data_IF_409509170552
#
_entry.id   IF_409509170552
#
_cell.length_a   1.000
_cell.length_b   1.000
_cell.length_c   1.000
_cell.angle_alpha   90.00
_cell.angle_beta   90.00
_cell.angle_gamma   90.00
#
_symmetry.space_group_name_H-M   'P 1'
#
loop_
_entity.id
_entity.type
_entity.pdbx_description
1 polymer ?
#
# COMPACT_ATOMS: atom_id res chain seq x y z
N UNK A 1 -30.77 -53.27 9.71
CA UNK A 1 -30.77 -52.50 8.32
C UNK A 1 -30.93 -50.99 8.14
N UNK A 2 -29.90 -49.99 8.46
CA UNK A 2 -30.47 -48.62 8.78
C UNK A 2 -29.19 -48.08 7.52
N UNK A 3 -29.26 -47.38 6.36
CA UNK A 3 -28.28 -46.85 5.85
C UNK A 3 -28.15 -45.36 6.05
N UNK A 4 -26.99 -45.38 6.98
CA UNK A 4 -26.02 -43.88 7.38
C UNK A 4 -26.44 -43.34 5.95
N UNK A 5 -26.85 -42.09 5.75
CA UNK A 5 -27.33 -41.35 4.61
C UNK A 5 -26.22 -40.01 4.58
N UNK A 6 -24.68 -40.56 4.09
CA UNK A 6 -23.53 -39.38 4.66
C UNK A 6 -24.16 -38.00 3.55
N UNK A 7 -23.62 -37.23 4.00
CA UNK A 7 -23.13 -35.60 3.48
C UNK A 7 -23.57 -35.06 2.26
N UNK A 8 -24.90 -35.01 1.98
CA UNK A 8 -25.60 -34.26 1.05
C UNK A 8 -24.54 -32.94 1.16
N UNK A 9 -23.17 -32.60 0.84
CA UNK A 9 -22.84 -31.19 0.33
C UNK A 9 -23.80 -30.44 -0.30
N UNK A 10 -24.68 -29.32 -0.12
CA UNK A 10 -25.31 -28.76 -0.55
C UNK A 10 -24.95 -28.19 -1.63
N UNK A 11 -25.49 -28.72 -2.63
CA UNK A 11 -24.63 -27.94 -4.08
C UNK A 11 -24.78 -26.44 -4.46
N UNK A 12 -26.32 -25.99 -3.67
CA UNK A 12 -26.68 -24.62 -3.57
C UNK A 12 -25.26 -23.86 -2.61
N UNK A 13 -24.81 -24.40 -1.61
CA UNK A 13 -23.61 -24.01 -0.50
C UNK A 13 -22.75 -23.24 -1.15
N UNK A 14 -22.13 -24.13 -2.35
CA UNK A 14 -20.69 -23.80 -2.88
C UNK A 14 -20.85 -22.40 -3.43
N UNK A 15 -22.18 -22.46 -4.77
CA UNK A 15 -22.05 -20.58 -5.10
C UNK A 15 -22.23 -19.50 -3.75
N UNK A 16 -23.03 -19.99 -3.31
CA UNK A 16 -23.33 -19.01 -2.34
C UNK A 16 -21.96 -18.08 -1.28
N UNK A 17 -20.77 -19.49 -0.82
CA UNK A 17 -19.60 -19.32 -0.27
C UNK A 17 -18.74 -18.82 -1.58
N UNK A 18 -19.03 -19.46 -2.66
CA UNK A 18 -17.97 -18.08 -3.78
C UNK A 18 -17.93 -16.97 -3.66
N UNK A 19 -19.41 -16.76 -3.81
CA UNK A 19 -20.26 -14.98 -3.92
C UNK A 19 -19.40 -14.12 -2.79
N UNK A 20 -19.82 -14.91 -1.65
CA UNK A 20 -19.50 -14.78 -0.23
C UNK A 20 -17.61 -14.23 -0.05
N UNK A 21 -17.21 -15.06 -0.37
CA UNK A 21 -15.91 -14.81 -1.10
C UNK A 21 -15.33 -14.15 -1.99
N UNK A 22 -15.91 -13.56 -2.90
CA UNK A 22 -16.07 -12.64 -4.06
C UNK A 22 -16.23 -11.20 -3.40
N UNK A 23 -17.12 -11.01 -2.81
CA UNK A 23 -17.41 -10.03 -2.26
C UNK A 23 -16.58 -9.48 -0.96
N UNK A 24 -16.57 -10.46 0.12
CA UNK A 24 -15.38 -10.23 0.61
C UNK A 24 -13.92 -10.15 0.31
N UNK A 25 -13.39 -10.31 -1.14
CA UNK A 25 -12.54 -9.64 -1.64
C UNK A 25 -12.23 -8.40 -2.09
N UNK A 26 -13.48 -8.05 -2.53
CA UNK A 26 -14.07 -6.68 -3.55
C UNK A 26 -13.89 -5.82 -2.07
N UNK A 27 -15.05 -6.02 -0.76
CA UNK A 27 -14.76 -5.23 0.41
C UNK A 27 -13.06 -4.61 0.65
N UNK A 28 -12.40 -5.82 1.10
CA UNK A 28 -11.18 -5.83 1.55
C UNK A 28 -10.21 -4.88 0.40
N UNK A 29 -10.66 -4.71 -0.83
CA UNK A 29 -9.90 -3.89 -2.08
C UNK A 29 -10.08 -2.91 -1.90
N UNK A 30 -11.45 -2.45 -1.47
CA UNK A 30 -12.26 -1.21 -1.61
C UNK A 30 -11.85 -0.64 -0.26
N UNK A 31 -11.88 -1.00 0.78
CA UNK A 31 -10.88 -0.66 2.16
C UNK A 31 -9.46 -0.22 1.64
N UNK A 32 -8.84 -1.33 0.99
CA UNK A 32 -7.74 -0.52 0.85
C UNK A 32 -7.70 0.47 -0.29
N UNK A 33 -8.15 0.65 -0.98
CA UNK A 33 -8.35 1.92 -1.95
C UNK A 33 -8.44 3.41 -1.33
N UNK A 34 -9.31 2.90 0.14
CA UNK A 34 -10.32 3.94 1.15
C UNK A 34 -9.21 4.53 1.91
N UNK A 35 -8.66 3.55 2.22
CA UNK A 35 -7.71 3.78 3.22
C UNK A 35 -5.92 4.47 2.43
N UNK A 36 -5.50 4.49 1.40
CA UNK A 36 -4.74 5.37 0.66
C UNK A 36 -5.24 6.44 0.11
N UNK A 37 -6.51 6.45 0.18
CA UNK A 37 -7.33 7.43 -0.41
C UNK A 37 -7.06 9.11 0.62
N UNK A 38 -7.45 8.54 1.73
CA UNK A 38 -7.37 8.93 3.11
C UNK A 38 -5.96 9.65 3.56
N UNK A 39 -5.48 8.82 4.03
CA UNK A 39 -3.94 8.89 3.95
C UNK A 39 -3.04 9.81 2.56
N UNK A 40 -3.77 9.96 1.36
CA UNK A 40 -3.26 10.80 0.63
C UNK A 40 -3.79 12.42 0.72
N UNK A 41 -4.82 11.99 1.21
CA UNK A 41 -5.43 13.25 1.74
C UNK A 41 -5.08 14.35 3.14
N UNK A 42 -4.69 13.44 3.52
CA UNK A 42 -3.95 13.67 5.00
C UNK A 42 -2.30 14.55 4.72
N UNK A 43 -1.87 13.44 3.82
CA UNK A 43 -0.42 14.18 3.22
C UNK A 43 -0.56 15.56 2.78
N UNK A 44 -1.92 15.48 1.44
CA UNK A 44 -2.23 16.86 0.90
C UNK A 44 -2.37 18.22 1.85
N UNK A 45 -2.94 17.84 2.71
CA UNK A 45 -3.34 18.58 3.72
C UNK A 45 -2.48 19.53 4.95
N UNK A 46 -1.40 18.63 5.10
CA UNK A 46 -0.31 18.80 5.52
C UNK A 46 0.95 19.50 4.68
N UNK A 47 0.70 19.49 3.29
CA UNK A 47 1.46 20.26 2.62
C UNK A 47 1.57 21.79 2.63
N UNK A 48 2.67 22.76 3.22
CA UNK A 48 2.82 24.34 3.72
C UNK A 48 3.54 24.68 2.89
N UNK A 49 3.31 25.80 2.85
CA UNK A 49 4.24 26.85 2.00
C UNK A 49 6.00 26.47 1.81
N UNK A 50 6.31 26.66 3.24
CA UNK A 50 7.53 26.35 3.65
C UNK A 50 7.99 25.37 3.00
N UNK A 51 7.25 24.56 2.95
CA UNK A 51 8.26 22.77 2.45
C UNK A 51 8.01 23.16 0.71
N UNK A 52 7.74 23.99 0.06
CA UNK A 52 7.80 24.02 -1.40
C UNK A 52 8.67 24.13 -1.49
N UNK A 53 9.54 23.61 -2.70
CA UNK A 53 11.05 23.54 -3.26
C UNK A 53 10.88 23.78 -4.57
N UNK A 54 11.02 25.50 -4.44
CA UNK A 54 10.44 26.28 -6.09
C UNK A 54 12.13 25.93 -6.63
N UNK A 55 11.91 25.99 -8.04
CA UNK A 55 13.05 25.66 -8.90
C UNK A 55 13.96 27.45 -9.04
N UNK A 56 14.62 27.86 -9.29
CA UNK A 56 15.28 28.76 -9.32
C UNK A 56 14.83 29.61 -10.73
N UNK A 57 14.57 28.62 -11.23
CA UNK A 57 13.98 29.19 -12.85
C UNK A 57 12.66 30.09 -12.19
N UNK A 58 11.34 29.38 -11.38
CA UNK A 58 10.51 29.53 -11.46
C UNK A 58 10.70 30.87 -10.27
N UNK A 59 11.30 30.96 -9.77
CA UNK A 59 11.86 32.23 -8.73
C UNK A 59 12.11 32.93 -9.36
N UNK A 60 12.86 33.40 -10.20
CA UNK A 60 13.07 34.33 -11.22
C UNK A 60 11.87 34.88 -12.16
N UNK A 61 10.69 33.89 -12.38
CA UNK A 61 9.79 34.09 -12.88
C UNK A 61 8.52 35.04 -11.66
N UNK A 62 8.92 34.73 -11.15
CA UNK A 62 7.86 35.07 -9.64
C UNK A 62 8.74 36.52 -9.17
N UNK A 63 9.86 36.72 -8.86
CA UNK A 63 10.29 37.75 -9.05
C UNK A 63 10.51 38.99 -10.31
N UNK A 64 10.24 38.65 -11.25
CA UNK A 64 9.73 38.69 -12.44
C UNK A 64 8.44 39.97 -12.49
N UNK A 65 7.55 39.02 -12.18
CA UNK A 65 5.95 39.15 -11.82
C UNK A 65 6.01 40.17 -10.37
N UNK A 66 6.54 40.37 -9.70
CA UNK A 66 6.48 41.12 -8.60
C UNK A 66 6.92 42.70 -8.87
N UNK A 67 8.07 41.96 -9.52
CA UNK A 67 8.84 43.65 -9.69
C UNK A 67 7.78 44.54 -10.97
N UNK A 68 7.14 43.95 -12.02
CA UNK A 68 6.21 44.65 -12.79
C UNK A 68 4.97 45.04 -11.88
N UNK A 69 4.56 44.33 -11.28
CA UNK A 69 3.29 45.04 -10.10
C UNK A 69 2.05 44.87 -10.44
N UNK A 70 1.83 43.66 -11.89
CA UNK A 70 0.44 43.82 -12.57
C UNK A 70 -0.55 43.14 -12.07
N UNK A 71 -1.45 43.17 -11.84
CA UNK A 71 -2.74 42.29 -11.74
C UNK A 71 -2.46 41.38 -12.67
N UNK A 72 -2.39 40.96 -13.42
CA UNK A 72 -2.66 39.77 -14.66
C UNK A 72 -1.47 38.88 -14.00
N UNK A 73 -0.41 39.28 -13.74
CA UNK A 73 1.10 38.43 -12.93
C UNK A 73 0.65 37.70 -11.83
N UNK A 74 -0.26 37.96 -11.35
CA UNK A 74 -1.00 36.98 -10.13
C UNK A 74 -1.27 35.28 -10.29
N UNK A 75 -2.14 35.23 -11.71
CA UNK A 75 -1.93 33.78 -11.92
C UNK A 75 -1.05 33.65 -12.59
N UNK A 76 0.37 34.12 -12.98
CA UNK A 76 1.82 33.55 -13.26
C UNK A 76 2.12 33.09 -11.64
N UNK A 77 2.27 34.09 -10.72
CA UNK A 77 2.90 33.52 -9.38
C UNK A 77 2.66 32.05 -9.19
N UNK A 78 0.52 32.33 -8.87
CA UNK A 78 -0.23 31.65 -8.71
C UNK A 78 0.20 30.09 -9.04
N UNK A 79 -0.11 29.88 -10.68
CA UNK A 79 0.56 28.76 -11.52
C UNK A 79 1.50 28.14 -11.01
N UNK A 80 2.89 29.02 -10.89
CA UNK A 80 4.25 28.56 -10.45
C UNK A 80 3.74 27.87 -8.80
N UNK A 81 3.22 28.50 -7.75
CA UNK A 81 3.06 27.75 -6.32
C UNK A 81 2.43 27.03 -6.34
N UNK A 82 1.00 27.20 -7.12
CA UNK A 82 0.11 25.57 -7.25
C UNK A 82 1.09 24.18 -7.90
N UNK A 83 2.04 24.47 -8.80
CA UNK A 83 2.40 23.70 -9.34
C UNK A 83 3.77 22.67 -8.44
N UNK A 84 4.32 23.50 -7.90
CA UNK A 84 5.07 23.54 -6.77
C UNK A 84 4.39 22.48 -5.84
N UNK A 85 3.18 22.94 -4.91
CA UNK A 85 2.24 22.31 -3.99
C UNK A 85 1.95 20.89 -4.49
N UNK A 86 1.92 20.60 -5.62
CA UNK A 86 0.92 19.10 -6.68
C UNK A 86 2.79 18.69 -6.52
N UNK A 87 3.99 19.25 -6.86
CA UNK A 87 5.09 18.50 -7.04
C UNK A 87 5.45 17.91 -5.78
N UNK A 88 5.18 18.64 -4.25
CA UNK A 88 5.30 18.23 -3.19
C UNK A 88 4.46 17.17 -3.06
N UNK A 89 2.99 17.18 -3.22
CA UNK A 89 2.37 16.45 -2.42
C UNK A 89 2.86 14.78 -3.07
N UNK A 90 2.74 15.30 -4.27
CA UNK A 90 3.36 13.62 -5.37
C UNK A 90 4.66 12.86 -4.67
N UNK A 91 5.40 13.92 -4.52
CA UNK A 91 6.79 13.08 -3.39
C UNK A 91 6.68 12.92 -2.53
N UNK A 92 5.51 13.51 -1.92
CA UNK A 92 5.25 12.67 0.08
C UNK A 92 4.28 11.71 -0.39
N UNK A 93 3.70 11.16 -1.69
CA UNK A 93 2.94 10.19 -1.73
C UNK A 93 3.48 9.13 -2.48
N UNK A 94 4.93 9.55 -2.86
CA UNK A 94 5.72 8.28 -3.41
C UNK A 94 6.29 7.96 -2.31
N UNK A 95 6.80 8.74 -1.10
CA UNK A 95 7.96 8.43 -0.37
C UNK A 95 6.59 7.58 0.96
N UNK A 96 5.70 7.97 0.80
CA UNK A 96 5.10 6.87 1.80
C UNK A 96 4.59 5.25 0.81
N UNK A 97 4.57 5.38 -0.50
CA UNK A 97 4.31 3.99 -1.12
C UNK A 97 5.47 3.26 -1.11
N UNK A 98 6.42 3.52 -1.45
CA UNK A 98 7.95 3.12 -1.05
C UNK A 98 7.80 2.32 0.41
N UNK A 99 7.37 2.88 1.32
CA UNK A 99 7.20 2.67 2.92
C UNK A 99 6.23 1.28 2.90
N UNK A 100 5.52 1.09 2.40
CA UNK A 100 4.50 0.18 2.05
C UNK A 100 5.11 -0.88 1.63
N UNK A 101 5.83 -0.61 0.39
CA UNK A 101 6.39 -2.35 -0.32
C UNK A 101 7.85 -2.76 0.47
N UNK A 102 8.39 -1.54 1.07
CA UNK A 102 9.50 -1.88 1.75
C UNK A 102 9.68 -2.68 3.31
N UNK A 103 9.55 -4.34 3.39
CA UNK A 103 9.49 -4.88 4.76
C UNK A 103 10.50 -3.96 5.58
N UNK A 104 9.65 -3.63 6.73
CA UNK A 104 10.13 -2.99 7.63
C UNK A 104 11.48 -3.43 8.40
N UNK A 105 11.44 -5.04 8.04
CA UNK A 105 12.82 -5.77 8.58
C UNK A 105 13.67 -6.49 7.28
N UNK A 106 14.95 -5.88 6.68
CA UNK A 106 15.31 -6.68 5.92
C UNK A 106 15.64 -8.57 5.96
N UNK A 107 15.43 -8.55 7.49
CA UNK A 107 15.95 -9.87 7.52
C UNK A 107 15.02 -10.59 8.95
N UNK A 108 14.51 -11.28 9.52
CA UNK A 108 14.05 -12.14 10.67
C UNK A 108 14.09 -13.46 10.80
N UNK A 109 14.71 -13.82 11.83
CA UNK A 109 14.82 -15.11 11.71
C UNK A 109 14.09 -15.64 13.21
N UNK A 110 14.01 -16.94 12.99
CA UNK A 110 13.16 -17.91 14.17
C UNK A 110 13.48 -17.49 15.38
N UNK A 111 13.03 -16.88 16.10
CA UNK A 111 13.62 -16.87 17.84
C UNK A 111 13.80 -18.15 18.45
N UNK A 112 13.20 -19.09 18.18
CA UNK A 112 13.65 -20.66 19.10
C UNK A 112 14.32 -21.57 17.96
N UNK A 113 14.91 -21.11 16.51
CA UNK A 113 15.84 -22.31 15.96
C UNK A 113 16.58 -21.75 15.42
N UNK A 114 16.53 -20.39 14.89
CA UNK A 114 17.71 -18.97 14.39
C UNK A 114 17.52 -19.48 12.78
N UNK A 115 16.28 -20.00 12.40
CA UNK A 115 15.91 -20.09 10.96
C UNK A 115 15.72 -19.08 10.42
N UNK A 116 16.24 -18.56 9.10
CA UNK A 116 16.18 -17.81 8.13
C UNK A 116 14.43 -17.47 7.84
N UNK A 117 13.99 -16.55 7.95
CA UNK A 117 12.23 -16.35 7.53
C UNK A 117 12.34 -15.12 6.72
N UNK A 118 13.31 -15.10 5.92
CA UNK A 118 13.09 -13.55 4.99
C UNK A 118 12.78 -12.05 5.43
N UNK A 119 12.43 -11.20 5.02
CA UNK A 119 11.80 -9.79 5.44
C UNK A 119 10.75 -10.04 6.10
N UNK A 120 10.32 -9.30 7.50
CA UNK A 120 9.71 -9.02 8.43
C UNK A 120 8.38 -9.18 8.11
N UNK A 121 7.61 -9.18 6.86
CA UNK A 121 6.69 -9.70 6.53
C UNK A 121 6.49 -11.11 6.34
N UNK A 122 7.40 -11.78 5.91
CA UNK A 122 7.29 -13.28 5.95
C UNK A 122 7.50 -14.55 7.31
N UNK A 123 7.17 -13.46 8.07
CA UNK A 123 7.47 -14.25 9.70
C UNK A 123 6.20 -15.57 9.87
N UNK A 124 6.50 -16.72 10.59
CA UNK A 124 5.28 -18.10 10.77
C UNK A 124 5.10 -17.55 12.02
N UNK A 125 3.96 -17.81 12.16
CA UNK A 125 3.31 -17.92 14.11
C UNK A 125 4.08 -19.34 14.81
N UNK A 126 4.83 -20.47 13.92
CA UNK A 126 5.25 -21.30 15.00
C UNK A 126 6.46 -21.73 14.36
N UNK A 127 7.67 -22.14 14.89
CA UNK A 127 8.73 -23.11 14.79
C UNK A 127 8.47 -24.01 13.74
N UNK A 128 7.54 -24.83 14.44
CA UNK A 128 7.38 -26.54 13.10
C UNK A 128 6.92 -25.67 11.84
N UNK A 129 6.35 -24.25 11.28
CA UNK A 129 6.58 -24.13 9.88
C UNK A 129 6.87 -23.96 8.97
N UNK A 130 8.42 -23.45 9.60
CA UNK A 130 9.45 -23.17 8.80
C UNK A 130 10.03 -24.71 8.18
N UNK A 131 9.81 -26.10 8.87
CA UNK A 131 10.05 -27.11 8.41
C UNK A 131 9.27 -27.66 6.86
N UNK A 132 9.77 -27.67 6.20
CA UNK A 132 8.66 -27.70 4.90
C UNK A 132 8.70 -29.83 5.03
N UNK A 133 6.83 -29.74 4.57
CA UNK A 133 6.82 -31.07 4.91
C UNK A 133 7.29 -31.63 3.89
N UNK A 134 8.28 -32.92 4.75
CA UNK A 134 9.17 -33.71 3.76
C UNK A 134 8.39 -34.26 2.84
N UNK A 135 8.24 -34.29 1.37
CA UNK A 135 7.80 -35.01 0.31
C UNK A 135 7.74 -36.91 0.80
N UNK A 136 6.53 -37.23 1.38
CA UNK A 136 6.39 -38.49 1.20
C UNK A 136 6.93 -39.24 0.36
N UNK A 137 8.32 -39.55 -0.01
CA UNK A 137 8.61 -40.56 -1.15
C UNK A 137 8.05 -41.99 -0.79
N UNK A 138 6.79 -41.84 -1.07
CA UNK A 138 6.06 -42.91 -1.43
C UNK A 138 7.37 -44.50 -1.49
N UNK A 139 8.45 -44.65 -0.76
CA UNK A 139 9.08 -46.17 -1.14
C UNK A 139 8.23 -47.24 -0.92
N UNK A 140 7.80 -47.22 -2.23
CA UNK A 140 6.79 -48.76 -2.52
C UNK A 140 7.81 -49.97 -2.80
N UNK A 141 8.02 -50.47 -1.95
CA UNK A 141 8.30 -52.16 -1.70
C UNK A 141 6.98 -52.92 -1.91
#
# INVERSE_FOLDING_TARGET
MHPNNHQVGNVRTLPSRMDALADRRQAAADDAALARDERNEEIADGVTFDALEISTIDCAVIDAALARGRLEDVYAVWGVLIAARAAEIARRIAAADRGIVAPRYRMTYCSSCGAELGPGNAGVSHCSDHRAPASRLLSRI
#
